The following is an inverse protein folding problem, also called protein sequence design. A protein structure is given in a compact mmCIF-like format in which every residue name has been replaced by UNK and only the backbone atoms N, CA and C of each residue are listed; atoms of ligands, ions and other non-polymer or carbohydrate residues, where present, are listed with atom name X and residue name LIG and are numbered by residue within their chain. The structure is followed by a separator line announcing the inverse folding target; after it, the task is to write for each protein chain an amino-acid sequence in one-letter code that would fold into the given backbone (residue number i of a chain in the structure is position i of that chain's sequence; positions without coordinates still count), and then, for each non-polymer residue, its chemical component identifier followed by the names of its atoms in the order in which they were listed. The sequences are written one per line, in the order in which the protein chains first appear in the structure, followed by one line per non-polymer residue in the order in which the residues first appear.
data_IF_216418091058
#
_entry.id   IF_216418091058
#
_cell.length_a   1.000
_cell.length_b   1.000
_cell.length_c   1.000
_cell.angle_alpha   90.00
_cell.angle_beta   90.00
_cell.angle_gamma   90.00
#
_symmetry.space_group_name_H-M   'P 1'
#
loop_
_entity.id
_entity.type
_entity.pdbx_description
1 polymer ?
#
# COMPACT_ATOMS: atom_id res chain seq x y z
N UNK A 1 7.30 2.72 -10.06
CA UNK A 1 6.83 2.83 -8.67
C UNK A 1 8.04 2.15 -7.70
N UNK A 2 8.29 2.41 -6.79
CA UNK A 2 9.19 2.23 -5.21
C UNK A 2 8.31 1.17 -4.72
N UNK A 3 8.50 -0.32 -4.73
CA UNK A 3 8.03 -1.21 -3.54
C UNK A 3 8.80 -1.76 -1.96
N UNK A 4 8.28 -2.27 -1.50
CA UNK A 4 9.04 -2.22 -0.20
C UNK A 4 7.83 -3.59 0.90
N UNK A 5 8.08 -4.39 1.28
CA UNK A 5 7.55 -5.54 2.27
C UNK A 5 8.28 -5.35 3.63
N UNK A 6 7.41 -5.32 4.73
CA UNK A 6 7.33 -5.08 5.82
C UNK A 6 7.23 -6.82 6.47
N UNK A 7 7.93 -7.93 6.53
CA UNK A 7 6.76 -9.07 7.05
C UNK A 7 7.10 -9.08 8.29
N UNK A 8 6.04 -9.72 9.39
CA UNK A 8 5.57 -9.27 11.17
C UNK A 8 6.22 -7.78 11.40
N UNK A 9 5.60 -6.99 11.08
CA UNK A 9 5.65 -5.67 11.73
C UNK A 9 5.83 -5.45 13.39
N UNK A 10 6.79 -4.64 13.69
CA UNK A 10 6.64 -4.46 14.91
C UNK A 10 5.43 -3.32 15.73
N UNK A 11 4.87 -3.26 16.57
CA UNK A 11 4.23 -2.29 17.13
C UNK A 11 4.12 -0.93 16.72
N UNK A 12 5.34 -0.79 16.97
CA UNK A 12 5.50 1.28 16.71
C UNK A 12 5.66 1.03 14.86
N UNK A 13 6.04 0.36 14.27
CA UNK A 13 5.68 0.68 12.71
C UNK A 13 4.27 0.70 12.42
N UNK A 14 3.61 -0.27 13.11
CA UNK A 14 2.22 -0.11 12.71
C UNK A 14 1.31 1.36 13.48
N UNK A 15 2.03 1.76 14.45
CA UNK A 15 1.55 3.17 15.35
C UNK A 15 1.94 4.36 14.49
N UNK A 16 3.06 4.35 13.76
CA UNK A 16 3.72 5.18 12.84
C UNK A 16 2.65 5.45 11.53
N UNK A 17 2.01 4.08 10.78
CA UNK A 17 1.29 4.27 9.53
C UNK A 17 0.28 4.89 10.12
N UNK A 18 0.01 3.83 11.29
CA UNK A 18 -1.50 4.27 11.97
C UNK A 18 -1.80 5.65 12.35
N UNK A 19 -0.92 6.69 12.63
CA UNK A 19 -1.15 8.34 12.36
C UNK A 19 -0.59 8.77 11.48
N UNK A 20 -1.15 8.42 10.34
CA UNK A 20 -0.54 8.98 9.19
C UNK A 20 -1.76 8.26 8.17
N UNK A 21 -2.42 7.68 8.52
CA UNK A 21 -3.00 7.09 7.57
C UNK A 21 -4.54 8.14 7.23
N UNK A 22 -4.98 7.85 5.90
CA UNK A 22 -5.66 8.94 5.05
C UNK A 22 -7.37 8.96 5.94
N UNK A 23 -7.56 7.27 6.05
CA UNK A 23 -8.61 7.13 6.91
C UNK A 23 -9.45 7.64 8.18
N UNK A 24 -7.86 8.29 8.42
CA UNK A 24 -8.20 9.11 10.16
C UNK A 24 -8.00 8.20 11.31
N UNK A 25 -8.17 8.81 12.47
CA UNK A 25 -7.97 7.65 13.41
C UNK A 25 -9.33 6.62 13.74
N UNK A 26 -10.32 7.11 13.20
CA UNK A 26 -11.24 5.99 13.24
C UNK A 26 -11.40 4.35 12.68
N UNK A 27 -11.12 4.11 11.86
CA UNK A 27 -10.63 2.88 11.02
C UNK A 27 -9.14 2.11 12.20
N UNK A 28 -9.74 1.49 13.24
CA UNK A 28 -8.74 0.50 13.92
C UNK A 28 -8.46 -0.61 12.71
N UNK A 29 -7.31 -0.59 12.79
CA UNK A 29 -6.82 -1.76 11.98
C UNK A 29 -6.41 -2.86 12.82
N UNK A 30 -6.50 -4.51 12.13
CA UNK A 30 -6.05 -5.46 13.01
C UNK A 30 -4.66 -5.71 12.68
N UNK A 31 -4.30 -6.12 13.49
CA UNK A 31 -2.27 -6.97 13.46
C UNK A 31 -2.04 -7.54 12.13
N UNK A 32 -1.51 -7.00 11.16
CA UNK A 32 -1.28 -7.38 9.80
C UNK A 32 -0.03 -8.35 10.38
N UNK A 33 -0.13 -9.48 9.48
CA UNK A 33 1.09 -10.37 9.51
C UNK A 33 2.65 -9.55 8.46
N UNK A 34 1.81 -9.12 7.39
CA UNK A 34 2.76 -8.02 6.51
C UNK A 34 2.28 -6.64 6.22
N UNK A 35 2.97 -5.72 5.63
CA UNK A 35 2.74 -4.55 5.07
C UNK A 35 3.50 -4.15 3.96
N UNK A 36 2.58 -4.01 2.58
CA UNK A 36 3.21 -3.55 1.05
C UNK A 36 3.20 -2.07 1.36
N UNK A 37 4.28 -1.74 1.42
CA UNK A 37 4.76 0.08 0.90
C UNK A 37 4.95 -0.05 -0.65
N UNK A 38 4.09 1.11 -1.32
CA UNK A 38 4.15 1.33 -2.45
C UNK A 38 4.47 2.81 -2.48
N UNK A 39 5.27 3.71 -3.08
CA UNK A 39 5.22 5.19 -2.90
C UNK A 39 5.79 5.39 -4.90
N UNK A 40 4.95 6.10 -5.25
CA UNK A 40 5.20 6.69 -6.83
C UNK A 40 4.22 7.77 -6.70
N UNK A 41 4.11 8.70 -8.21
CA UNK A 41 3.43 9.48 -8.51
C UNK A 41 1.72 9.04 -8.56
N UNK A 42 0.56 10.12 -7.45
CA UNK A 42 -0.72 10.21 -7.11
C UNK A 42 -1.31 9.27 -8.67
N UNK A 43 -1.21 9.64 -9.58
CA UNK A 43 -1.80 9.07 -10.84
C UNK A 43 -1.76 7.48 -11.13
N UNK A 44 -0.49 7.08 -10.05
CA UNK A 44 -0.25 5.27 -10.67
C UNK A 44 -0.61 5.18 -9.11
N UNK A 45 -0.76 5.98 -8.16
CA UNK A 45 -1.05 5.32 -6.51
C UNK A 45 -2.57 5.03 -6.68
N UNK A 46 -3.35 5.76 -7.22
CA UNK A 46 -4.70 5.52 -7.31
C UNK A 46 -5.05 4.29 -8.23
N UNK A 47 -4.34 3.96 -9.33
CA UNK A 47 -4.40 2.93 -10.32
C UNK A 47 -4.30 1.74 -9.26
N UNK A 48 -2.64 2.15 -8.43
CA UNK A 48 -1.94 0.58 -7.67
C UNK A 48 -3.26 0.52 -6.30
N UNK A 49 -3.90 1.34 -5.39
CA UNK A 49 -4.97 1.50 -4.98
C UNK A 49 -6.34 0.07 -5.16
N UNK A 50 -6.45 0.86 -6.29
CA UNK A 50 -7.79 0.21 -7.00
C UNK A 50 -7.59 -1.49 -7.28
N UNK A 51 -6.41 -1.38 -8.06
CA UNK A 51 -5.72 -2.74 -8.11
C UNK A 51 -5.62 -3.89 -6.59
N UNK A 52 -5.10 -3.11 -5.55
CA UNK A 52 -5.20 -3.82 -4.26
C UNK A 52 -6.32 -3.79 -3.68
N UNK A 53 -7.13 -3.10 -3.70
CA UNK A 53 -8.35 -3.18 -2.74
C UNK A 53 -9.39 -4.44 -3.57
N UNK A 54 -9.37 -4.72 -4.99
CA UNK A 54 -9.37 -5.88 -5.40
C UNK A 54 -9.05 -7.25 -4.83
N UNK A 55 -8.13 -7.10 -4.60
CA UNK A 55 -7.31 -8.07 -3.90
C UNK A 55 -8.26 -8.62 -2.43
N UNK A 56 -8.47 -9.65 -2.34
CA UNK A 56 -8.59 -10.59 -0.89
C UNK A 56 -8.20 -10.63 -0.02
N UNK A 57 -8.27 -9.74 1.35
CA UNK A 57 -7.68 -10.11 2.79
C UNK A 57 -6.73 -9.18 2.48
N UNK A 58 -6.74 -7.76 2.27
CA UNK A 58 -5.68 -6.77 1.91
C UNK A 58 -6.63 -5.50 2.45
N UNK A 59 -5.89 -4.61 3.44
CA UNK A 59 -6.51 -3.18 3.36
C UNK A 59 -5.52 -2.15 2.88
N UNK A 60 -5.84 -1.32 2.25
CA UNK A 60 -5.04 -0.51 1.33
C UNK A 60 -5.34 0.61 2.34
N UNK A 61 -4.30 1.88 2.43
CA UNK A 61 -4.44 3.01 3.42
C UNK A 61 -3.45 4.62 2.38
N UNK A 62 -3.62 5.21 2.32
CA UNK A 62 -2.69 6.40 2.02
C UNK A 62 -2.49 6.65 3.46
N UNK A 63 -0.90 6.79 3.18
CA UNK A 63 0.05 7.23 4.28
C UNK A 63 0.41 8.42 3.70
N UNK A 64 -0.37 9.70 4.76
CA UNK A 64 -0.02 10.97 4.65
C UNK A 64 1.24 11.63 5.50
N UNK A 65 1.95 12.75 4.61
CA UNK A 65 3.16 12.99 5.39
C UNK A 65 3.90 13.98 3.91
N UNK A 66 4.76 14.54 4.62
CA UNK A 66 6.09 15.87 3.57
C UNK A 66 6.53 15.01 2.24
N UNK A 67 5.83 14.45 1.53
CA UNK A 67 6.30 13.64 0.53
C UNK A 67 6.25 14.59 -0.84
N UNK A 68 6.75 14.74 -1.97
CA UNK A 68 6.79 15.39 -2.99
C UNK A 68 5.42 16.04 -3.28
N UNK A 69 5.59 16.84 -3.84
CA UNK A 69 3.55 17.30 -4.41
C UNK A 69 3.12 16.54 -5.10
N UNK A 70 3.83 15.64 -5.92
CA UNK A 70 3.18 14.53 -6.66
C UNK A 70 2.85 13.10 -6.60
N UNK A 71 3.85 12.85 -5.12
CA UNK A 71 4.14 11.37 -4.77
C UNK A 71 3.42 11.26 -3.40
N UNK A 72 2.61 9.70 -4.02
CA UNK A 72 1.63 9.47 -2.74
C UNK A 72 2.40 8.19 -2.19
N UNK A 73 3.00 8.14 -0.98
CA UNK A 73 2.81 6.38 -0.22
C UNK A 73 1.29 5.15 0.09
N UNK A 74 1.14 4.52 -0.63
CA UNK A 74 0.21 3.47 0.21
C UNK A 74 0.55 2.40 0.92
N UNK A 75 0.22 2.09 2.14
CA UNK A 75 0.59 0.78 3.01
C UNK A 75 -0.86 0.01 2.35
N UNK A 76 -0.56 -1.62 2.19
CA UNK A 76 -1.12 -2.73 2.42
C UNK A 76 -1.29 -3.55 3.37
N UNK A 77 -1.96 -3.61 4.13
CA UNK A 77 -1.98 -4.17 5.15
C UNK A 77 -2.88 -5.61 4.96
N UNK A 78 -2.34 -7.23 5.65
CA UNK A 78 -2.85 -7.75 5.47
C UNK A 78 -2.32 -9.26 5.88
N UNK A 79 -2.32 -10.44 6.03
CA UNK A 79 -1.58 -11.45 5.59
C UNK A 79 -0.94 -11.56 4.77
N UNK A 80 0.74 -12.05 4.84
CA UNK A 80 1.85 -12.07 4.17
C UNK A 80 1.69 -12.76 2.61
N UNK A 81 0.62 -13.74 2.52
CA UNK A 81 0.18 -14.06 1.19
C UNK A 81 -0.74 -13.22 0.23
N UNK A 82 -1.47 -13.16 0.56
CA UNK A 82 -2.43 -11.65 0.43
C UNK A 82 -1.76 -10.46 0.17
N UNK A 83 -0.42 -9.78 0.97
CA UNK A 83 -0.10 -9.09 0.73
C UNK A 83 0.91 -8.81 -0.37
N UNK A 84 1.81 -9.94 -0.72
CA UNK A 84 2.61 -10.29 -1.67
C UNK A 84 2.16 -10.65 -3.30
N UNK A 85 0.86 -11.38 -2.84
CA UNK A 85 0.02 -11.13 -4.14
C UNK A 85 -0.63 -9.98 -4.99
N UNK A 86 -1.00 -9.16 -3.92
CA UNK A 86 -1.58 -7.85 -4.00
C UNK A 86 -0.32 -7.03 -4.59
N UNK A 87 0.82 -7.32 -4.28
CA UNK A 87 2.14 -6.21 -5.18
C UNK A 87 2.35 -6.86 -5.98
N UNK A 88 2.51 -8.39 -6.32
CA UNK A 88 3.09 -8.92 -7.63
C UNK A 88 1.73 -8.20 -8.92
N UNK A 89 0.49 -8.39 -8.37
CA UNK A 89 -0.44 -7.98 -9.34
C UNK A 89 -0.09 -6.37 -9.62
N UNK A 90 -0.04 -5.53 -8.98
CA UNK A 90 0.69 -4.40 -8.87
C UNK A 90 1.75 -3.74 -10.03
N UNK A 91 2.81 -4.73 -10.11
CA UNK A 91 3.74 -4.67 -10.87
C UNK A 91 3.56 -4.86 -12.31
N UNK A 92 2.51 -6.21 -12.15
CA UNK A 92 2.04 -6.96 -13.65
C UNK A 92 1.49 -5.85 -14.19
N UNK A 93 0.42 -5.29 -13.88
CA UNK A 93 -0.01 -3.76 -14.46
C UNK A 93 0.55 -2.94 -14.72
N UNK A 94 1.90 -2.36 -13.45
CA UNK A 94 2.93 -1.42 -14.08
C UNK A 94 3.58 -1.34 -15.68
N UNK A 95 3.98 -2.89 -15.76
CA UNK A 95 4.60 -3.38 -16.80
C UNK A 95 3.32 -3.43 -18.02
N UNK A 96 2.33 -4.21 -17.95
CA UNK A 96 1.11 -3.86 -19.11
C UNK A 96 0.83 -2.37 -19.26
N UNK A 97 0.88 -1.47 -18.51
CA UNK A 97 0.28 0.00 -18.76
C UNK A 97 1.64 1.07 -19.41
N UNK A 98 2.76 0.16 -19.44
CA UNK A 98 4.06 0.25 -19.98
C UNK A 98 4.09 0.46 -21.39
N UNK A 99 3.47 -0.96 -21.62
CA UNK A 99 3.80 -1.18 -22.82
C UNK A 99 2.49 -1.33 -24.10
N UNK A 100 1.56 -0.54 -23.61
CA UNK A 100 0.00 0.04 -23.85
C UNK A 100 0.18 1.28 -24.30
N UNK A 101 1.21 2.31 -23.88
CA UNK A 101 1.12 3.98 -24.33
C UNK A 101 2.43 3.93 -25.17
#
# INVERSE_FOLDING_TARGET
MEYRIIKSPTQGTIDILCRRKGSGASKTMDYPDAIGLIQGRMIEMVCAADVAEKAVGVTVEDIRGNCPQNMILLAIFGDTASVEAALDEIRKKEKEGKEEW
#
